data_IF_077587276989
#
_entry.id   IF_077587276989
#
_cell.length_a   1.000
_cell.length_b   1.000
_cell.length_c   1.000
_cell.angle_alpha   90.00
_cell.angle_beta   90.00
_cell.angle_gamma   90.00
#
_symmetry.space_group_name_H-M   'P 1'
#
loop_
_entity.id
_entity.type
_entity.pdbx_description
1 polymer ?
#
# COMPACT_ATOMS: atom_id res chain seq x y z
N UNK A 1 -24.21 3.71 29.33
CA UNK A 1 -25.02 4.05 27.61
C UNK A 1 -24.35 3.41 26.42
N UNK A 2 -24.47 2.44 25.95
CA UNK A 2 -23.82 1.49 24.94
C UNK A 2 -23.06 2.30 23.88
N UNK A 3 -21.91 2.36 23.94
CA UNK A 3 -21.29 3.02 22.74
C UNK A 3 -20.57 1.88 22.10
N UNK A 4 -20.90 0.96 21.87
CA UNK A 4 -20.25 -0.18 20.78
C UNK A 4 -20.83 -0.75 19.63
N UNK A 5 -22.09 -0.53 19.24
CA UNK A 5 -23.16 -1.20 18.25
C UNK A 5 -22.12 -0.73 17.16
N UNK A 6 -22.13 0.62 17.00
CA UNK A 6 -21.68 1.29 15.29
C UNK A 6 -20.93 0.82 14.48
N UNK A 7 -19.70 0.56 15.52
CA UNK A 7 -18.50 -0.11 14.27
C UNK A 7 -18.48 -1.73 13.83
N UNK A 8 -19.09 -2.65 14.42
CA UNK A 8 -19.78 -3.90 13.86
C UNK A 8 -20.40 -3.54 12.74
N UNK A 9 -21.76 -3.16 12.99
CA UNK A 9 -22.65 -2.60 12.12
C UNK A 9 -22.05 -2.11 10.75
N UNK A 10 -21.17 -0.88 10.93
CA UNK A 10 -20.09 -0.73 9.43
C UNK A 10 -19.13 -1.41 8.82
N UNK A 11 -18.60 -2.14 9.73
CA UNK A 11 -17.14 -3.41 9.16
C UNK A 11 -18.33 -4.28 8.04
N UNK A 12 -19.08 -4.78 8.68
CA UNK A 12 -20.15 -5.88 8.11
C UNK A 12 -20.82 -5.22 6.67
N UNK A 13 -21.13 -4.17 6.30
CA UNK A 13 -21.51 -3.38 5.68
C UNK A 13 -20.57 -2.89 4.58
N UNK A 14 -19.72 -2.35 4.64
CA UNK A 14 -18.15 -2.18 3.82
C UNK A 14 -17.75 -3.81 3.14
N UNK A 15 -18.44 -4.55 3.91
CA UNK A 15 -17.93 -6.00 3.30
C UNK A 15 -18.77 -6.52 2.74
N UNK A 16 -19.92 -6.23 2.60
CA UNK A 16 -20.98 -6.79 1.74
C UNK A 16 -20.66 -5.78 0.57
N UNK A 17 -20.44 -4.71 0.72
CA UNK A 17 -19.77 -4.14 -0.69
C UNK A 17 -18.81 -4.44 -1.01
N UNK A 18 -17.15 -4.74 -0.72
CA UNK A 18 -16.71 -5.28 -1.35
C UNK A 18 -16.76 -6.42 -1.89
N UNK A 19 -17.39 -7.76 -1.23
CA UNK A 19 -18.09 -8.63 -1.94
C UNK A 19 -18.93 -8.88 -3.01
N UNK A 20 -19.65 -7.51 -3.14
CA UNK A 20 -20.58 -7.32 -4.10
C UNK A 20 -19.41 -7.09 -5.63
N UNK A 21 -18.32 -6.74 -4.86
CA UNK A 21 -17.55 -5.85 -6.59
C UNK A 21 -16.78 -6.95 -6.61
N UNK A 22 -16.59 -7.82 -5.75
CA UNK A 22 -15.84 -9.00 -5.52
C UNK A 22 -16.28 -9.89 -7.18
N UNK A 23 -16.85 -10.37 -6.84
CA UNK A 23 -18.37 -11.15 -7.21
C UNK A 23 -18.90 -10.32 -8.97
N UNK A 24 -19.07 -8.97 -9.02
CA UNK A 24 -18.54 -8.44 -10.26
C UNK A 24 -17.65 -8.67 -10.88
N UNK A 25 -16.26 -8.24 -10.38
CA UNK A 25 -15.46 -8.83 -11.06
C UNK A 25 -14.86 -10.33 -11.80
N UNK A 26 -15.42 -10.92 -10.29
CA UNK A 26 -15.30 -12.91 -10.81
C UNK A 26 -16.36 -12.76 -12.20
N UNK A 27 -17.52 -12.41 -12.06
CA UNK A 27 -18.41 -12.87 -12.79
C UNK A 27 -18.13 -12.02 -14.68
N UNK A 28 -17.42 -10.95 -14.62
CA UNK A 28 -17.11 -10.09 -15.57
C UNK A 28 -15.97 -10.63 -16.31
N UNK A 29 -15.26 -11.74 -15.34
CA UNK A 29 -13.72 -12.05 -15.73
C UNK A 29 -12.52 -11.03 -16.12
N UNK A 30 -12.99 -9.89 -15.41
CA UNK A 30 -12.54 -8.75 -15.59
C UNK A 30 -10.49 -8.78 -15.44
N UNK A 31 -10.47 -8.78 -16.46
CA UNK A 31 -8.47 -8.90 -17.06
C UNK A 31 -8.44 -7.14 -17.35
N UNK A 32 -9.10 -6.39 -17.40
CA UNK A 32 -8.49 -5.03 -17.75
C UNK A 32 -8.65 -4.11 -16.95
N UNK A 33 -8.38 -3.16 -16.27
CA UNK A 33 -8.40 -2.06 -15.39
C UNK A 33 -9.96 -1.45 -15.70
N UNK A 34 -10.84 -1.49 -17.24
CA UNK A 34 -11.60 -0.62 -17.42
C UNK A 34 -12.80 -1.69 -17.24
N UNK A 35 -12.57 -2.92 -17.15
CA UNK A 35 -13.82 -4.12 -16.66
C UNK A 35 -13.65 -3.41 -14.98
N UNK A 36 -12.83 -3.65 -14.29
CA UNK A 36 -12.66 -3.43 -13.07
C UNK A 36 -13.37 -2.22 -12.93
N UNK A 37 -13.45 -1.21 -13.09
CA UNK A 37 -13.85 0.03 -12.82
C UNK A 37 -15.71 0.03 -13.08
N UNK A 38 -15.50 -0.35 -14.52
CA UNK A 38 -17.58 -0.41 -14.07
C UNK A 38 -17.77 -1.19 -13.26
N UNK A 39 -16.86 -2.29 -12.86
CA UNK A 39 -17.99 -3.17 -11.30
C UNK A 39 -17.94 -2.47 -10.14
N UNK A 40 -16.60 -1.13 -10.13
CA UNK A 40 -16.68 -0.25 -9.03
C UNK A 40 -17.58 1.00 -9.32
N UNK A 41 -18.32 1.19 -10.18
CA UNK A 41 -19.00 2.23 -10.77
C UNK A 41 -20.49 1.74 -9.90
N UNK A 42 -20.69 0.64 -10.77
CA UNK A 42 -22.09 -0.02 -10.68
C UNK A 42 -22.37 -0.13 -9.14
N UNK A 43 -21.31 -0.68 -8.50
CA UNK A 43 -21.14 -1.13 -6.69
C UNK A 43 -21.29 0.40 -5.99
N UNK A 44 -21.11 0.90 -6.17
CA UNK A 44 -20.70 2.00 -5.90
C UNK A 44 -21.72 2.86 -6.04
N UNK A 45 -22.16 3.29 -6.78
CA UNK A 45 -23.86 3.94 -7.17
C UNK A 45 -24.85 2.95 -6.55
N UNK A 46 -24.61 1.67 -6.88
CA UNK A 46 -25.83 0.91 -6.11
C UNK A 46 -25.64 0.89 -4.40
N UNK A 47 -24.71 1.32 -3.99
CA UNK A 47 -24.42 0.76 -1.95
C UNK A 47 -24.32 2.36 -1.65
N UNK A 48 -24.10 3.36 -2.30
CA UNK A 48 -24.21 4.77 -1.92
C UNK A 48 -25.04 5.11 -0.77
N UNK A 49 -25.86 5.01 -0.59
CA UNK A 49 -26.71 4.84 0.64
C UNK A 49 -26.35 4.02 2.21
N UNK A 50 -25.16 3.06 2.00
CA UNK A 50 -24.55 2.86 2.60
C UNK A 50 -23.38 3.75 3.49
N UNK A 51 -22.60 4.54 2.66
CA UNK A 51 -21.97 5.47 2.80
C UNK A 51 -22.29 6.88 3.52
N UNK A 52 -23.28 7.41 2.74
CA UNK A 52 -24.12 8.33 3.19
C UNK A 52 -24.83 7.77 4.42
N UNK A 53 -25.00 6.45 5.34
CA UNK A 53 -25.41 6.62 6.58
C UNK A 53 -24.00 6.01 7.81
N UNK A 54 -23.14 5.91 7.05
CA UNK A 54 -21.65 5.73 8.03
C UNK A 54 -20.97 7.00 8.11
N UNK A 55 -20.79 7.66 7.44
CA UNK A 55 -20.53 9.12 7.38
C UNK A 55 -21.77 10.28 8.05
N UNK A 56 -23.02 9.99 8.53
CA UNK A 56 -23.74 10.85 8.33
C UNK A 56 -23.80 11.87 7.48
N UNK A 57 -23.78 11.82 6.52
CA UNK A 57 -23.63 12.54 5.41
C UNK A 57 -24.72 13.21 4.61
N UNK A 58 -24.95 14.57 4.10
CA UNK A 58 -26.14 14.20 3.12
C UNK A 58 -25.53 14.65 1.72
N UNK A 59 -24.47 14.81 1.12
CA UNK A 59 -23.70 15.33 0.44
C UNK A 59 -22.64 13.70 -0.32
N UNK A 60 -22.02 14.19 -1.05
CA UNK A 60 -20.77 12.91 -1.48
C UNK A 60 -20.03 13.53 -1.29
N UNK A 61 -19.80 14.92 -0.79
CA UNK A 61 -18.57 15.87 -0.33
C UNK A 61 -18.39 15.56 0.73
N UNK A 62 -19.23 14.82 1.63
CA UNK A 62 -19.41 14.44 3.40
C UNK A 62 -18.54 13.29 3.33
N UNK A 63 -18.52 12.42 2.47
CA UNK A 63 -17.70 11.28 2.48
C UNK A 63 -16.34 11.08 2.18
N UNK A 64 -15.95 10.88 2.71
CA UNK A 64 -14.21 10.70 2.55
C UNK A 64 -13.95 9.30 1.92
N UNK A 65 -14.33 9.71 0.37
CA UNK A 65 -13.74 8.33 -0.29
C UNK A 65 -12.35 7.99 -0.62
N UNK A 66 -11.52 8.53 -0.12
CA UNK A 66 -10.55 7.98 -0.20
C UNK A 66 -10.23 6.85 1.13
N UNK A 67 -11.18 6.79 2.26
CA UNK A 67 -11.30 6.19 3.31
C UNK A 67 -12.31 4.70 2.42
N UNK A 68 -13.03 5.31 1.94
CA UNK A 68 -13.78 3.81 1.62
C UNK A 68 -13.36 3.47 0.50
N UNK A 69 -12.35 3.98 -0.26
CA UNK A 69 -11.23 3.60 -1.74
C UNK A 69 -10.66 2.27 -0.36
N UNK A 70 -10.10 2.93 0.68
CA UNK A 70 -8.86 2.13 0.47
C UNK A 70 -9.60 1.23 2.14
N UNK A 71 -10.93 0.94 2.10
CA UNK A 71 -11.38 0.25 2.96
C UNK A 71 -11.72 -0.83 2.21
N UNK A 72 -12.15 -0.81 0.82
CA UNK A 72 -12.79 -1.71 0.27
C UNK A 72 -11.73 -2.32 -0.79
N UNK A 73 -10.33 -1.56 -1.27
CA UNK A 73 -9.37 -2.35 -1.71
C UNK A 73 -8.74 -3.13 -0.76
N UNK A 74 -8.61 -3.29 0.88
CA UNK A 74 -8.03 -3.83 1.50
C UNK A 74 -8.98 -5.07 1.21
N UNK A 75 -9.78 -5.20 1.56
CA UNK A 75 -10.98 -6.17 1.41
C UNK A 75 -10.78 -6.79 0.50
N UNK A 76 -10.93 -6.57 -0.65
CA UNK A 76 -10.64 -7.00 -1.75
C UNK A 76 -8.85 -7.42 -2.35
N UNK A 77 -8.10 -7.42 -2.30
CA UNK A 77 -7.10 -7.62 -1.69
C UNK A 77 -6.63 -9.07 -0.35
N UNK A 78 -7.42 -9.01 0.28
CA UNK A 78 -7.47 -9.69 1.52
C UNK A 78 -8.42 -11.09 0.80
N UNK A 79 -9.38 -11.00 0.35
CA UNK A 79 -10.65 -12.18 -0.18
C UNK A 79 -10.69 -12.27 -1.54
N UNK A 80 -9.91 -11.41 -2.81
CA UNK A 80 -10.03 -11.36 -3.85
C UNK A 80 -8.98 -12.00 -4.91
N UNK A 81 -8.92 -12.88 -4.75
CA UNK A 81 -7.44 -13.21 -5.29
C UNK A 81 -6.88 -13.12 -6.42
N UNK A 82 -7.75 -12.60 -7.77
CA UNK A 82 -8.17 -12.83 -9.18
C UNK A 82 -8.26 -11.45 -9.17
N UNK A 83 -9.02 -10.58 -8.46
CA UNK A 83 -9.03 -8.92 -8.49
C UNK A 83 -7.59 -7.87 -8.57
N UNK A 84 -6.95 -8.73 -6.85
CA UNK A 84 -5.55 -8.79 -6.67
C UNK A 84 -4.25 -8.69 -8.43
N UNK A 85 -4.75 -9.72 -9.09
CA UNK A 85 -3.91 -9.57 -10.22
C UNK A 85 -4.47 -8.23 -11.28
N UNK A 86 -5.25 -7.91 -11.45
CA UNK A 86 -5.96 -6.72 -12.05
C UNK A 86 -5.72 -5.61 -11.89
N UNK A 87 -5.39 -5.36 -10.46
CA UNK A 87 -5.28 -3.67 -9.70
C UNK A 87 -3.86 -3.76 -9.30
N UNK A 88 -2.53 -4.27 -10.02
CA UNK A 88 -1.64 -4.74 -9.09
C UNK A 88 -0.70 -4.55 -10.68
N UNK A 89 -0.95 -4.81 -11.90
CA UNK A 89 0.26 -5.03 -13.04
C UNK A 89 0.63 -3.98 -13.93
N UNK A 90 0.26 -2.69 -12.91
CA UNK A 90 1.13 -1.35 -13.55
C UNK A 90 1.96 -0.47 -13.02
N UNK A 91 2.73 -1.58 -12.27
CA UNK A 91 3.58 -1.06 -11.01
C UNK A 91 5.04 -1.03 -11.68
N UNK A 92 5.62 -1.72 -12.50
CA UNK A 92 6.67 -2.11 -13.53
C UNK A 92 7.06 -1.16 -14.67
N UNK A 93 7.50 -0.35 -15.24
CA UNK A 93 8.07 0.01 -16.13
C UNK A 93 8.92 1.51 -16.04
N UNK A 94 10.10 1.39 -16.41
CA UNK A 94 11.44 2.11 -15.88
C UNK A 94 11.84 3.68 -15.85
N UNK A 95 12.90 4.06 -15.23
CA UNK A 95 12.99 5.49 -15.93
C UNK A 95 14.43 5.79 -16.05
N UNK A 96 14.72 6.58 -16.80
CA UNK A 96 16.18 6.79 -17.44
C UNK A 96 17.61 6.68 -17.22
N UNK A 97 18.65 5.88 -17.12
CA UNK A 97 20.20 6.29 -16.97
C UNK A 97 20.88 7.64 -16.89
N UNK A 98 21.49 7.53 -15.78
CA UNK A 98 22.17 8.52 -16.11
C UNK A 98 23.52 7.90 -15.88
N UNK A 99 24.72 8.62 -16.02
CA UNK A 99 26.30 8.03 -15.94
C UNK A 99 27.17 7.55 -14.33
N UNK A 100 28.40 7.13 -14.57
CA UNK A 100 28.22 6.18 -13.24
C UNK A 100 29.14 7.20 -12.64
N UNK A 101 28.55 7.49 -11.09
CA UNK A 101 29.89 7.38 -9.75
C UNK A 101 29.61 6.07 -9.70
N UNK A 102 30.46 5.92 -8.27
CA UNK A 102 31.06 4.53 -7.73
C UNK A 102 29.48 4.22 -7.11
N UNK A 103 29.25 3.00 -7.58
CA UNK A 103 27.87 2.17 -7.31
C UNK A 103 27.76 2.02 -5.52
N UNK A 104 26.83 2.19 -5.15
CA UNK A 104 26.66 2.26 -3.62
C UNK A 104 26.69 0.75 -2.86
N UNK A 105 27.36 0.27 -2.05
CA UNK A 105 27.53 -0.96 -1.71
C UNK A 105 26.45 -1.00 -0.71
N UNK A 106 26.07 -2.41 -0.12
CA UNK A 106 24.97 -2.65 0.85
C UNK A 106 25.11 -1.93 2.08
N UNK A 107 26.39 -2.03 2.25
CA UNK A 107 26.71 -1.37 3.96
C UNK A 107 26.74 -0.24 3.90
N UNK A 108 26.29 0.74 2.69
CA UNK A 108 26.07 2.19 2.47
C UNK A 108 24.32 2.49 2.88
N UNK A 109 24.13 1.30 2.76
CA UNK A 109 22.72 1.35 3.20
C UNK A 109 21.95 0.98 5.00
N UNK A 110 22.82 1.00 5.46
CA UNK A 110 22.57 0.12 7.36
C UNK A 110 21.86 1.32 7.66
N UNK A 111 22.49 2.36 7.59
CA UNK A 111 22.36 4.00 7.86
C UNK A 111 22.02 4.92 6.54
N UNK A 112 20.66 5.34 6.59
CA UNK A 112 20.80 6.38 5.49
C UNK A 112 19.51 7.37 5.48
N UNK A 113 18.91 8.20 4.65
CA UNK A 113 17.93 8.60 4.40
C UNK A 113 17.48 8.15 2.75
N UNK A 114 16.71 7.62 2.61
CA UNK A 114 16.10 7.80 1.14
C UNK A 114 14.62 7.83 1.10
N UNK A 115 14.32 8.00 -0.26
CA UNK A 115 12.62 7.87 -0.45
C UNK A 115 12.49 6.74 -2.02
N UNK A 116 11.23 6.10 -1.71
CA UNK A 116 10.61 6.07 -2.87
C UNK A 116 9.33 6.28 -3.29
N UNK A 117 8.64 6.41 -4.69
CA UNK A 117 7.34 6.50 -5.03
C UNK A 117 6.47 5.87 -5.15
N UNK A 118 5.14 5.90 -5.03
CA UNK A 118 4.49 4.99 -5.68
C UNK A 118 3.65 5.83 -7.01
N UNK A 119 3.29 5.59 -7.82
CA UNK A 119 2.86 6.10 -8.85
C UNK A 119 1.52 5.02 -8.95
N UNK A 120 0.47 5.94 -8.85
CA UNK A 120 -0.94 5.68 -8.84
C UNK A 120 -1.13 6.57 -10.57
N UNK A 121 -0.80 6.26 -11.60
CA UNK A 121 -1.21 6.68 -13.34
C UNK A 121 -2.15 6.67 -13.72
N UNK A 122 -3.28 6.58 -13.01
CA UNK A 122 -5.10 6.47 -13.55
C UNK A 122 -5.00 8.14 -12.91
N UNK A 123 -4.16 8.47 -11.48
CA UNK A 123 -5.11 9.44 -10.97
C UNK A 123 -3.64 10.86 -10.81
N UNK A 124 -2.67 10.80 -11.49
CA UNK A 124 -1.79 11.33 -11.86
C UNK A 124 -1.14 11.77 -10.30
N UNK A 125 -1.13 10.70 -9.74
CA UNK A 125 -0.56 10.88 -8.37
C UNK A 125 0.44 10.15 -7.74
N UNK A 126 1.40 10.67 -7.39
CA UNK A 126 2.91 9.89 -6.80
C UNK A 126 2.56 10.44 -5.73
N UNK A 127 2.41 9.35 -5.06
CA UNK A 127 2.81 9.26 -3.20
C UNK A 127 4.29 9.14 -3.25
N UNK A 128 5.39 10.40 -2.03
CA UNK A 128 6.82 9.80 -1.78
C UNK A 128 6.39 9.65 -0.88
N UNK A 129 7.08 8.48 -0.25
CA UNK A 129 7.62 7.93 1.66
C UNK A 129 9.20 8.09 1.05
N UNK A 130 9.27 8.44 2.40
CA UNK A 130 10.64 8.85 3.19
C UNK A 130 10.96 7.93 3.69
N UNK A 131 11.74 7.27 3.52
CA UNK A 131 12.94 5.93 4.63
C UNK A 131 14.15 6.80 5.20
N UNK A 132 13.81 6.32 6.35
CA UNK A 132 15.54 6.48 7.19
C UNK A 132 15.53 4.93 8.07
N UNK A 133 16.99 4.26 7.27
CA UNK A 133 17.64 3.48 8.07
C UNK A 133 18.34 4.09 9.31
N UNK A 134 18.14 4.04 10.54
CA UNK A 134 19.06 4.29 11.60
C UNK A 134 19.06 3.50 13.07
N UNK A 135 20.44 2.99 12.41
CA UNK A 135 20.68 1.32 13.71
C UNK A 135 19.64 0.36 13.23
N UNK A 136 19.20 -0.23 14.45
CA UNK A 136 17.65 -0.41 15.09
C UNK A 136 16.50 -0.26 14.36
N UNK A 137 16.35 0.82 13.68
CA UNK A 137 15.29 1.30 13.39
C UNK A 137 15.32 1.85 12.10
N UNK A 138 13.74 1.44 11.64
CA UNK A 138 13.50 1.66 10.30
C UNK A 138 12.49 2.54 10.27
N UNK A 139 12.13 3.97 9.66
CA UNK A 139 11.33 4.56 10.02
C UNK A 139 10.86 4.82 8.11
N UNK A 140 9.53 4.96 7.87
CA UNK A 140 8.42 5.78 7.00
C UNK A 140 7.87 6.78 6.88
N UNK A 141 7.72 7.95 6.55
CA UNK A 141 6.93 8.83 6.46
C UNK A 141 6.20 9.24 5.45
N UNK A 142 5.17 9.18 5.37
CA UNK A 142 4.28 9.05 4.09
C UNK A 142 3.62 10.85 3.70
N UNK A 143 2.92 11.07 3.26
CA UNK A 143 1.65 12.05 3.12
C UNK A 143 2.25 13.64 3.62
N UNK A 144 3.89 13.58 3.03
CA UNK A 144 4.68 14.74 3.82
C UNK A 144 5.00 14.70 4.80
N UNK A 145 4.59 13.67 5.79
CA UNK A 145 5.05 13.47 7.17
C UNK A 145 3.83 13.57 8.09
N UNK A 146 2.74 13.58 7.31
CA UNK A 146 1.63 13.48 8.38
C UNK A 146 1.49 12.18 8.87
N UNK A 147 1.91 11.36 8.18
CA UNK A 147 1.41 9.60 8.56
C UNK A 147 3.07 8.58 8.41
N UNK A 148 3.16 8.10 9.46
CA UNK A 148 4.44 7.26 9.34
C UNK A 148 4.53 5.91 10.03
N UNK A 149 4.99 4.75 9.14
CA UNK A 149 5.46 3.81 9.86
C UNK A 149 6.82 3.27 10.52
N UNK A 150 6.59 2.90 12.03
CA UNK A 150 7.70 2.58 12.72
C UNK A 150 8.28 0.78 12.43
N UNK A 151 8.73 0.10 11.67
CA UNK A 151 9.69 -0.85 11.85
C UNK A 151 11.14 -1.24 12.85
N UNK A 152 11.81 -2.19 13.19
CA UNK A 152 12.41 -2.50 13.76
C UNK A 152 13.37 -3.00 12.59
N UNK A 153 14.64 -3.04 12.33
CA UNK A 153 15.46 -3.66 11.09
C UNK A 153 16.43 -4.63 12.31
N UNK A 154 16.77 -5.60 11.11
CA UNK A 154 17.56 -6.44 11.41
C UNK A 154 18.36 -7.41 10.31
N UNK A 155 19.79 -6.43 10.32
CA UNK A 155 20.52 -7.18 9.60
C UNK A 155 20.76 -8.65 9.54
N UNK A 156 20.37 -9.55 8.61
CA UNK A 156 20.97 -10.51 8.78
C UNK A 156 22.35 -10.70 7.74
N UNK A 157 23.07 -9.94 6.46
CA UNK A 157 23.73 -9.96 6.11
C UNK A 157 24.01 -8.33 5.62
N UNK A 158 24.99 -8.50 4.76
CA UNK A 158 25.32 -7.07 4.07
C UNK A 158 23.86 -6.29 3.18
N UNK A 159 23.37 -7.62 2.60
CA UNK A 159 22.30 -7.32 1.58
C UNK A 159 21.10 -7.37 1.92
N UNK A 160 20.69 -8.49 2.81
CA UNK A 160 19.74 -9.18 3.22
C UNK A 160 19.52 -8.83 4.69
N UNK A 161 17.75 -8.27 5.50
CA UNK A 161 17.64 -7.35 6.37
C UNK A 161 15.91 -7.93 6.51
N UNK A 162 15.75 -8.03 7.75
CA UNK A 162 14.11 -7.75 8.05
C UNK A 162 13.74 -7.14 8.93
N UNK A 163 12.49 -7.03 8.44
CA UNK A 163 11.85 -5.29 9.06
C UNK A 163 10.39 -5.96 10.14
N UNK A 164 10.48 -5.89 11.34
CA UNK A 164 9.65 -6.08 12.36
C UNK A 164 8.68 -5.04 12.74
N UNK A 165 7.47 -4.97 12.58
CA UNK A 165 6.27 -4.47 12.17
C UNK A 165 5.98 -3.52 13.81
N UNK A 166 6.53 -2.39 13.89
CA UNK A 166 5.78 -1.87 15.45
C UNK A 166 4.27 -1.13 15.89
N UNK A 167 4.73 0.01 14.39
CA UNK A 167 3.63 0.75 14.81
C UNK A 167 3.64 1.30 13.73
N UNK A 168 2.10 1.96 13.07
CA UNK A 168 1.62 2.71 12.39
C UNK A 168 0.72 3.78 12.52
N UNK A 169 0.66 5.04 12.24
CA UNK A 169 -0.38 5.92 12.45
C UNK A 169 -1.27 6.23 10.68
N UNK A 170 -0.29 5.48 10.06
CA UNK A 170 -0.82 5.64 8.46
C UNK A 170 -2.33 4.40 8.30
N UNK A 171 -3.42 5.20 7.97
CA UNK A 171 -4.52 4.42 7.70
C UNK A 171 -4.45 2.44 6.50
N UNK A 172 -3.49 3.02 6.16
CA UNK A 172 -3.57 1.45 5.14
C UNK A 172 -2.40 0.91 6.03
N UNK A 173 -1.44 0.95 6.31
CA UNK A 173 -0.30 0.07 6.91
C UNK A 173 -0.84 -0.47 8.59
N UNK A 174 -1.35 0.40 8.65
CA UNK A 174 -1.92 0.16 10.58
C UNK A 174 -2.91 -1.11 10.31
N UNK A 175 -4.01 -1.41 8.97
CA UNK A 175 -4.63 -2.33 8.66
C UNK A 175 -3.84 -3.44 8.22
N UNK A 176 -2.79 -3.24 6.95
CA UNK A 176 -2.09 -4.48 6.69
C UNK A 176 -1.38 -4.68 7.51
N UNK A 177 -0.92 -4.41 8.40
CA UNK A 177 0.70 -4.85 9.63
C UNK A 177 0.27 -4.61 10.61
N UNK A 178 0.09 -5.97 11.64
CA UNK A 178 0.00 -6.02 12.93
C UNK A 178 1.58 -6.15 14.20
N UNK A 179 1.43 -5.83 14.85
CA UNK A 179 2.76 -5.38 16.06
C UNK A 179 3.67 -6.96 15.84
N UNK A 180 4.94 -6.80 15.29
CA UNK A 180 5.33 -8.17 15.05
C UNK A 180 5.25 -8.81 13.87
N UNK A 181 4.84 -8.66 13.08
CA UNK A 181 4.78 -9.02 11.80
C UNK A 181 5.69 -8.36 11.16
N UNK A 182 6.59 -9.60 10.67
CA UNK A 182 8.20 -9.83 9.80
C UNK A 182 7.95 -9.94 8.03
N UNK A 183 9.04 -8.79 7.68
CA UNK A 183 9.11 -9.10 6.51
C UNK A 183 10.32 -9.10 5.83
N UNK A 184 10.67 -9.57 4.79
CA UNK A 184 11.76 -10.11 4.36
C UNK A 184 12.45 -9.21 3.44
N UNK A 185 13.81 -8.77 3.30
CA UNK A 185 13.97 -7.74 2.39
C UNK A 185 15.43 -8.03 1.64
N UNK A 186 15.92 -8.24 0.29
CA UNK A 186 16.72 -8.66 0.05
C UNK A 186 17.25 -6.84 -0.68
N UNK A 187 18.42 -6.28 -1.07
CA UNK A 187 18.95 -5.83 -1.79
C UNK A 187 19.23 -6.35 -3.25
N UNK A 188 18.49 -6.25 -4.43
CA UNK A 188 19.23 -7.12 -5.89
C UNK A 188 19.80 -6.33 -6.66
N UNK A 189 20.05 -5.23 -6.42
CA UNK A 189 20.59 -4.17 -7.32
C UNK A 189 20.76 -2.69 -6.90
N UNK A 190 21.98 -1.99 -7.29
CA UNK A 190 22.32 -0.70 -6.76
C UNK A 190 22.90 0.19 -8.04
N UNK A 191 22.09 1.66 -7.98
CA UNK A 191 23.39 2.51 -8.63
C UNK A 191 24.45 3.41 -7.66
N UNK A 192 24.78 4.68 -8.07
CA UNK A 192 25.16 5.75 -7.04
C UNK A 192 23.95 6.06 -6.73
N UNK A 193 23.09 6.43 -7.32
CA UNK A 193 21.96 7.27 -6.48
C UNK A 193 20.22 6.05 -5.62
N UNK A 194 20.48 4.93 -6.29
CA UNK A 194 19.67 3.84 -5.73
C UNK A 194 19.95 2.81 -5.53
N UNK A 195 19.22 2.64 -5.20
CA UNK A 195 18.73 0.68 -4.60
C UNK A 195 17.62 -0.02 -5.05
N UNK A 196 17.81 -0.72 -5.25
CA UNK A 196 16.47 -1.78 -5.45
C UNK A 196 16.73 -3.09 -4.65
N UNK A 197 15.41 -3.04 -3.93
CA UNK A 197 15.01 -3.61 -2.91
C UNK A 197 13.68 -5.05 -3.19
N UNK A 198 14.19 -6.25 -3.27
CA UNK A 198 12.91 -7.17 -3.70
C UNK A 198 12.19 -7.21 -2.26
N UNK A 199 11.30 -8.12 -2.14
CA UNK A 199 10.14 -8.31 -1.27
C UNK A 199 9.37 -9.64 -1.56
N UNK A 200 8.96 -10.48 -0.69
CA UNK A 200 8.14 -11.56 -0.80
C UNK A 200 6.72 -11.02 0.28
N UNK A 201 5.28 -10.15 -0.74
CA UNK A 201 4.61 -10.56 0.27
C UNK A 201 3.28 -11.12 -0.71
N UNK A 202 2.40 -11.84 0.12
CA UNK A 202 1.34 -12.52 -0.10
C UNK A 202 1.11 -13.20 -1.78
N UNK A 203 2.44 -14.01 -1.53
CA UNK A 203 2.99 -15.21 -2.71
C UNK A 203 3.46 -14.34 -3.47
N UNK A 204 3.54 -13.17 -3.97
CA UNK A 204 4.24 -12.34 -4.91
C UNK A 204 5.52 -11.69 -4.08
N UNK A 205 6.60 -11.46 -5.44
CA UNK A 205 7.78 -10.51 -5.28
C UNK A 205 7.73 -9.42 -5.66
N UNK A 206 8.27 -8.16 -4.76
CA UNK A 206 7.52 -6.82 -5.32
C UNK A 206 9.27 -6.42 -5.17
N UNK A 207 9.19 -5.49 -6.38
CA UNK A 207 10.46 -4.64 -6.01
C UNK A 207 10.34 -3.09 -5.83
N UNK A 208 11.01 -2.28 -4.85
CA UNK A 208 10.77 -0.87 -4.99
C UNK A 208 12.39 -0.56 -4.82
N UNK A 209 12.03 0.81 -6.33
CA UNK A 209 13.48 1.26 -5.97
C UNK A 209 13.85 2.55 -4.78
N UNK A 210 14.31 2.34 -4.08
CA UNK A 210 15.11 3.49 -3.22
C UNK A 210 16.19 4.21 -3.69
N UNK A 211 15.51 5.72 -3.81
CA UNK A 211 16.31 6.62 -4.10
C UNK A 211 16.99 7.34 -2.56
N UNK A 212 18.54 7.56 -3.15
CA UNK A 212 19.57 8.31 -1.77
C UNK A 212 18.56 10.07 -1.36
N UNK A 213 18.87 10.72 -0.95
CA UNK A 213 18.61 12.08 -0.41
C UNK A 213 19.79 12.72 -0.09
#
# INVERSE_FOLDING_TARGET
MMLISSTVFSQKEFERVANKLCKCIEKEKATTQGDVDSCLERTFAKNMDVFFKYYDAKTIDDIDMEEVGNVIGIYIAENCTYAAEAFMDEAGKESNFIEPAEDLTCLDIHQGEYYYTNEVKELNFIDTTYVSFNGDLYLERMKNGKTYSILDIEWINDCDFELTFKASNDPMKKRLSKPGDIYKYQIIDKTPTSIIIETFWNKRKYQVTFHKI
#
